data_IF_578051041244
#
_entry.id   IF_578051041244
#
_cell.length_a   1.000
_cell.length_b   1.000
_cell.length_c   1.000
_cell.angle_alpha   90.00
_cell.angle_beta   90.00
_cell.angle_gamma   90.00
#
_symmetry.space_group_name_H-M   'P 1'
#
loop_
_entity.id
_entity.type
_entity.pdbx_description
1 polymer ?
#
# COMPACT_ATOMS: atom_id res chain seq x y z
N UNK A 1 0.42 -16.15 21.35
CA UNK A 1 -0.18 -15.48 19.81
C UNK A 1 -0.44 -14.44 19.42
N UNK A 2 -0.18 -13.47 19.57
CA UNK A 2 -0.94 -12.26 19.02
C UNK A 2 -1.89 -12.25 17.63
N UNK A 3 -3.06 -13.14 17.44
CA UNK A 3 -3.64 -13.16 16.08
C UNK A 3 -3.74 -11.44 15.75
N UNK A 4 -2.68 -11.59 14.60
CA UNK A 4 -3.35 -10.21 13.61
C UNK A 4 -4.35 -10.28 13.08
N UNK A 5 -4.88 -9.05 12.75
CA UNK A 5 -6.44 -8.56 12.94
C UNK A 5 -7.26 -9.67 12.75
N UNK A 6 -8.48 -9.89 13.83
CA UNK A 6 -9.56 -11.05 13.55
C UNK A 6 -10.74 -10.43 12.33
N UNK A 7 -10.29 -9.18 11.63
CA UNK A 7 -10.77 -9.37 10.56
C UNK A 7 -10.04 -10.12 8.77
N UNK A 8 -9.26 -11.22 9.44
CA UNK A 8 -8.62 -11.52 8.26
C UNK A 8 -10.00 -12.70 7.58
N UNK A 9 -10.06 -12.30 6.65
CA UNK A 9 -11.13 -12.66 5.72
C UNK A 9 -10.95 -14.20 5.11
N UNK A 10 -11.55 -15.41 5.77
CA UNK A 10 -11.26 -16.75 5.50
C UNK A 10 -11.87 -16.54 3.82
N UNK A 11 -10.61 -16.76 3.20
CA UNK A 11 -10.63 -16.79 2.04
C UNK A 11 -11.97 -16.34 1.19
N UNK A 12 -12.23 -15.41 0.43
CA UNK A 12 -13.43 -15.77 -0.19
C UNK A 12 -14.15 -16.63 -1.07
N UNK A 13 -15.35 -17.39 -0.99
CA UNK A 13 -15.63 -18.78 -1.46
C UNK A 13 -14.99 -18.54 -3.15
N UNK A 14 -14.30 -19.35 -3.36
CA UNK A 14 -13.64 -19.16 -4.98
C UNK A 14 -15.10 -19.18 -6.01
N UNK A 15 -15.45 -18.15 -6.64
CA UNK A 15 -16.29 -19.19 -7.75
C UNK A 15 -16.28 -20.53 -8.40
N UNK A 16 -17.10 -20.92 -8.86
CA UNK A 16 -17.42 -22.43 -9.60
C UNK A 16 -16.76 -22.36 -10.49
N UNK A 17 -16.17 -21.69 -11.25
CA UNK A 17 -15.81 -21.42 -12.61
C UNK A 17 -14.71 -20.58 -12.77
N UNK A 18 -13.80 -20.82 -13.69
CA UNK A 18 -12.66 -19.83 -14.33
C UNK A 18 -13.22 -18.81 -16.08
N UNK A 19 -14.32 -18.45 -15.37
CA UNK A 19 -14.52 -17.55 -16.57
C UNK A 19 -14.42 -16.08 -16.18
N UNK A 20 -13.55 -15.22 -16.65
CA UNK A 20 -13.42 -14.17 -17.07
C UNK A 20 -15.26 -13.21 -16.09
N UNK A 21 -15.97 -13.69 -16.54
CA UNK A 21 -17.10 -13.04 -16.00
C UNK A 21 -17.48 -13.12 -13.74
N UNK A 22 -17.20 -14.40 -13.96
CA UNK A 22 -17.20 -14.75 -12.92
C UNK A 22 -15.95 -14.25 -12.07
N UNK A 23 -14.66 -14.07 -12.45
CA UNK A 23 -13.36 -13.82 -12.10
C UNK A 23 -13.58 -12.48 -11.65
N UNK A 24 -13.74 -11.52 -12.40
CA UNK A 24 -13.75 -10.33 -12.43
C UNK A 24 -15.08 -9.83 -11.20
N UNK A 25 -16.35 -10.26 -11.04
CA UNK A 25 -17.45 -10.45 -10.18
C UNK A 25 -16.68 -10.65 -9.12
N UNK A 26 -16.06 -11.74 -8.79
CA UNK A 26 -15.25 -12.02 -7.82
C UNK A 26 -14.06 -11.04 -7.04
N UNK A 27 -12.95 -10.67 -7.13
CA UNK A 27 -12.00 -9.38 -7.53
C UNK A 27 -12.90 -7.92 -7.10
N UNK A 28 -14.48 -8.01 -7.88
CA UNK A 28 -15.38 -6.55 -7.24
C UNK A 28 -15.39 -6.87 -5.92
N UNK A 29 -16.46 -7.92 -5.76
CA UNK A 29 -16.68 -8.39 -4.25
C UNK A 29 -15.65 -8.57 -3.33
N UNK A 30 -14.58 -8.75 -3.22
CA UNK A 30 -13.51 -8.81 -2.41
C UNK A 30 -13.11 -7.10 -2.34
N UNK A 31 -12.80 -6.24 -3.31
CA UNK A 31 -12.51 -5.13 -3.27
C UNK A 31 -13.80 -3.68 -2.32
N UNK A 32 -14.83 -4.61 -2.73
CA UNK A 32 -15.77 -4.20 -1.76
C UNK A 32 -16.42 -4.05 -0.34
N UNK A 33 -15.59 -5.29 -0.03
CA UNK A 33 -15.80 -5.72 1.26
C UNK A 33 -14.73 -5.01 2.26
N UNK A 34 -13.68 -4.68 1.57
CA UNK A 34 -12.37 -3.93 2.36
C UNK A 34 -13.30 -2.37 2.74
N UNK A 35 -13.88 -2.02 3.04
CA UNK A 35 -14.77 -0.88 3.66
C UNK A 35 -13.69 0.76 3.81
N UNK A 36 -12.25 0.74 4.45
CA UNK A 36 -11.69 1.58 4.96
C UNK A 36 -11.01 2.42 4.31
N UNK A 37 -10.17 2.12 3.10
CA UNK A 37 -8.84 2.41 2.04
C UNK A 37 -9.21 2.59 1.17
N UNK A 38 -9.78 1.48 0.34
CA UNK A 38 -9.99 1.04 -0.82
C UNK A 38 -11.17 1.46 -1.75
N UNK A 39 -12.22 1.58 -0.95
CA UNK A 39 -13.36 1.74 -2.01
C UNK A 39 -13.53 3.20 -1.83
N UNK A 40 -13.21 4.09 -1.10
CA UNK A 40 -13.13 5.92 -1.06
C UNK A 40 -12.22 5.59 -2.72
N UNK A 41 -11.06 5.49 -2.30
CA UNK A 41 -9.92 5.51 -3.77
C UNK A 41 -10.77 5.14 -4.91
N UNK A 42 -11.25 3.79 -4.67
CA UNK A 42 -11.84 3.38 -6.48
C UNK A 42 -13.21 4.53 -6.61
N UNK A 43 -13.68 5.04 -5.78
CA UNK A 43 -14.63 5.90 -6.35
C UNK A 43 -14.38 7.27 -6.08
N UNK A 44 -12.89 7.30 -6.64
CA UNK A 44 -11.98 8.80 -6.86
C UNK A 44 -11.23 8.41 -8.42
N UNK A 45 -11.45 7.48 -8.76
CA UNK A 45 -11.61 6.96 -9.94
C UNK A 45 -12.24 7.01 -11.07
N UNK A 46 -12.42 7.13 -12.49
CA UNK A 46 -13.58 6.69 -13.62
C UNK A 46 -13.79 5.83 -13.44
N UNK A 47 -15.35 5.51 -13.69
CA UNK A 47 -15.88 3.60 -13.74
C UNK A 47 -15.14 2.86 -14.35
N UNK A 48 -14.77 3.11 -15.59
CA UNK A 48 -14.05 2.28 -16.86
C UNK A 48 -12.75 1.46 -16.06
N UNK A 49 -12.12 2.62 -14.69
CA UNK A 49 -10.85 2.16 -14.37
C UNK A 49 -11.49 1.10 -13.30
N UNK A 50 -12.37 1.43 -12.63
CA UNK A 50 -12.93 0.06 -11.56
C UNK A 50 -12.89 -1.31 -11.27
N UNK A 51 -13.01 -1.83 -12.51
CA UNK A 51 -12.68 -3.00 -12.69
C UNK A 51 -11.45 -3.13 -12.78
N UNK A 52 -10.08 -2.65 -13.76
CA UNK A 52 -8.66 -3.36 -13.26
C UNK A 52 -8.42 -2.68 -12.18
N UNK A 53 -8.87 -1.71 -11.29
CA UNK A 53 -8.46 -1.19 -9.50
C UNK A 53 -8.41 -2.55 -9.02
N UNK A 54 -10.08 -3.59 -8.97
CA UNK A 54 -10.53 -4.34 -8.37
C UNK A 54 -9.75 -5.18 -8.38
N UNK A 55 -9.26 -5.74 -10.00
CA UNK A 55 -8.71 -6.67 -10.23
C UNK A 55 -7.02 -6.82 -9.37
N UNK A 56 -6.36 -5.75 -9.88
CA UNK A 56 -5.08 -5.51 -9.15
C UNK A 56 -4.99 -5.40 -7.11
N UNK A 57 -6.11 -4.62 -6.81
CA UNK A 57 -6.43 -4.87 -5.33
C UNK A 57 -6.64 -6.81 -5.07
N UNK A 58 -7.74 -6.88 -5.45
CA UNK A 58 -7.70 -8.41 -5.07
C UNK A 58 -6.42 -9.45 -5.29
N UNK A 59 -5.75 -8.99 -6.32
CA UNK A 59 -4.02 -9.89 -6.30
C UNK A 59 -3.64 -9.25 -5.01
N UNK A 60 -2.89 -8.63 -5.02
CA UNK A 60 -2.44 -7.60 -3.75
C UNK A 60 -3.00 -8.27 -2.32
N UNK A 61 -3.97 -8.39 -2.06
CA UNK A 61 -4.61 -8.73 -0.80
C UNK A 61 -4.87 -10.37 -0.60
N UNK A 62 -4.73 -11.10 -1.97
CA UNK A 62 -5.27 -12.00 -1.98
C UNK A 62 -3.66 -12.74 -1.80
N UNK A 63 -2.80 -11.81 -1.84
CA UNK A 63 -1.25 -12.44 -1.90
C UNK A 63 -0.81 -11.99 -0.48
N UNK A 64 -0.92 -11.12 0.28
CA UNK A 64 -1.14 -10.95 1.52
C UNK A 64 -1.83 -12.25 2.40
N UNK A 65 -2.62 -12.43 2.01
CA UNK A 65 -3.96 -13.24 2.79
C UNK A 65 -3.00 -14.81 2.56
N UNK A 66 -2.69 -14.77 1.83
CA UNK A 66 -1.56 -16.16 1.91
C UNK A 66 -0.39 -16.71 2.73
N UNK A 67 0.06 -15.23 2.45
CA UNK A 67 1.19 -14.90 3.87
C UNK A 67 0.93 -14.84 5.35
N UNK A 68 -0.58 -14.55 5.51
CA UNK A 68 -0.79 -14.01 6.69
C UNK A 68 -1.78 -15.33 7.64
N UNK A 69 -2.66 -16.21 6.33
CA UNK A 69 -3.36 -17.07 6.83
C UNK A 69 -2.95 -18.71 6.42
N UNK A 70 -1.77 -18.69 6.36
CA UNK A 70 -1.37 -20.04 5.70
C UNK A 70 -0.78 -20.63 7.54
N UNK A 71 -1.21 -22.20 7.70
CA UNK A 71 -0.51 -22.62 8.83
C UNK A 71 1.12 -22.87 8.61
N UNK A 72 1.86 -22.20 9.75
CA UNK A 72 3.01 -21.84 9.31
C UNK A 72 3.93 -21.22 8.29
N UNK A 73 4.79 -21.37 8.14
CA UNK A 73 5.52 -20.34 7.10
C UNK A 73 5.46 -20.79 5.69
N UNK A 74 4.80 -19.59 4.89
CA UNK A 74 3.72 -19.44 3.88
C UNK A 74 4.58 -19.37 2.96
N UNK A 75 5.93 -19.96 2.47
CA UNK A 75 7.08 -19.73 1.43
C UNK A 75 6.59 -20.47 0.72
N UNK A 76 6.47 -21.35 0.68
CA UNK A 76 6.01 -22.65 -0.76
C UNK A 76 4.43 -22.48 -1.19
N UNK A 77 3.75 -21.78 -0.58
CA UNK A 77 2.35 -21.60 -0.99
C UNK A 77 2.54 -20.49 -2.27
N UNK A 78 3.87 -19.27 -1.35
CA UNK A 78 3.61 -17.81 -2.20
C UNK A 78 5.11 -18.58 -2.88
N UNK A 79 5.59 -19.30 -3.31
CA UNK A 79 6.30 -19.41 -4.44
C UNK A 79 5.60 -20.21 -5.39
N UNK A 80 4.42 -20.95 -4.92
CA UNK A 80 3.44 -21.62 -6.14
C UNK A 80 2.68 -20.57 -6.97
N UNK A 81 2.47 -19.84 -5.60
CA UNK A 81 1.75 -18.45 -6.18
C UNK A 81 2.45 -17.70 -6.92
N UNK A 82 4.01 -17.77 -7.02
CA UNK A 82 4.92 -16.62 -7.69
C UNK A 82 4.99 -17.10 -9.28
N UNK A 83 4.72 -18.42 -9.04
CA UNK A 83 4.56 -19.42 -10.28
C UNK A 83 3.12 -19.43 -11.01
N UNK A 84 2.41 -19.21 -10.29
CA UNK A 84 0.95 -19.01 -11.20
C UNK A 84 0.65 -17.74 -11.67
N UNK A 85 1.54 -16.49 -10.85
CA UNK A 85 1.49 -15.23 -11.38
C UNK A 85 2.26 -15.35 -12.98
N UNK A 86 2.99 -15.72 -13.18
CA UNK A 86 4.27 -16.32 -14.54
C UNK A 86 3.21 -16.94 -15.37
N UNK A 87 2.28 -17.61 -14.93
CA UNK A 87 1.59 -18.51 -16.38
C UNK A 87 0.28 -17.53 -16.24
N UNK A 88 0.10 -16.52 -15.70
CA UNK A 88 -1.07 -15.37 -16.26
C UNK A 88 -0.03 -14.48 -16.89
N UNK A 89 0.79 -14.60 -17.25
CA UNK A 89 1.89 -13.67 -17.53
C UNK A 89 2.16 -14.34 -19.27
N UNK A 90 2.02 -15.43 -19.28
CA UNK A 90 2.47 -15.90 -19.69
C UNK A 90 0.68 -16.23 -21.25
N UNK A 91 -0.51 -15.44 -20.70
CA UNK A 91 -1.37 -16.01 -21.18
C UNK A 91 -2.38 -17.43 -20.34
N UNK A 92 -1.90 -17.85 -20.06
CA UNK A 92 -1.98 -19.46 -19.44
C UNK A 92 -2.71 -19.49 -17.95
N UNK A 93 -3.93 -18.05 -17.07
CA UNK A 93 -4.00 -18.28 -15.75
C UNK A 93 -5.33 -19.33 -15.17
N UNK A 94 -4.38 -19.83 -14.34
CA UNK A 94 -5.53 -21.24 -13.57
C UNK A 94 -6.28 -20.91 -12.19
N UNK A 95 -5.98 -19.40 -11.60
CA UNK A 95 -6.92 -18.88 -10.71
C UNK A 95 -7.94 -17.80 -10.54
N UNK A 96 -9.39 -17.55 -10.24
CA UNK A 96 -10.30 -16.66 -10.78
C UNK A 96 -9.13 -15.30 -10.42
N UNK A 97 -8.22 -15.23 -9.81
CA UNK A 97 -7.36 -14.03 -9.41
C UNK A 97 -6.82 -13.41 -10.71
N UNK A 98 -5.92 -14.37 -11.31
CA UNK A 98 -5.17 -14.53 -12.19
C UNK A 98 -6.19 -14.42 -13.49
N UNK A 99 -7.24 -14.59 -13.47
CA UNK A 99 -8.24 -15.00 -14.53
C UNK A 99 -8.56 -13.43 -15.17
N UNK A 100 -8.96 -12.66 -13.88
CA UNK A 100 -9.21 -11.44 -13.92
C UNK A 100 -8.34 -10.51 -13.96
N UNK A 101 -7.23 -11.08 -13.29
CA UNK A 101 -5.81 -9.91 -13.83
C UNK A 101 -5.42 -9.47 -15.31
N UNK A 102 -5.04 -10.86 -15.65
CA UNK A 102 -4.50 -11.44 -17.17
C UNK A 102 -5.43 -9.81 -17.98
N UNK A 103 -6.64 -10.05 -17.89
CA UNK A 103 -7.49 -9.50 -19.36
C UNK A 103 -6.67 -7.55 -18.80
N UNK A 104 -6.64 -7.37 -17.34
CA UNK A 104 -6.02 -6.36 -16.98
C UNK A 104 -4.44 -5.89 -17.68
N UNK A 105 -3.88 -6.53 -17.14
CA UNK A 105 -2.27 -6.94 -17.51
C UNK A 105 -2.17 -6.59 -19.36
N UNK A 106 -3.07 -7.26 -20.27
CA UNK A 106 -3.13 -7.42 -21.38
C UNK A 106 -3.76 -5.73 -21.88
N UNK A 107 -4.46 -5.27 -21.79
CA UNK A 107 -5.24 -4.16 -21.72
C UNK A 107 -4.27 -2.89 -21.75
N UNK A 108 -3.72 -2.88 -20.31
CA UNK A 108 -2.96 -1.65 -20.17
C UNK A 108 -1.51 -2.02 -20.55
N UNK A 109 -1.00 -3.47 -21.18
CA UNK A 109 0.44 -3.77 -21.19
C UNK A 109 1.33 -3.61 -19.65
N UNK A 110 0.87 -4.20 -18.98
CA UNK A 110 1.33 -3.89 -17.09
C UNK A 110 2.58 -4.75 -17.13
N UNK A 111 4.13 -4.41 -16.66
CA UNK A 111 4.99 -5.16 -16.20
C UNK A 111 4.68 -6.00 -15.24
N UNK A 112 5.17 -7.22 -15.13
CA UNK A 112 5.36 -8.58 -14.25
C UNK A 112 5.98 -8.16 -13.22
N UNK A 113 7.19 -7.21 -13.03
CA UNK A 113 7.72 -7.05 -12.24
C UNK A 113 7.49 -6.24 -11.08
N UNK A 114 6.46 -5.54 -10.79
CA UNK A 114 5.76 -4.55 -9.73
C UNK A 114 4.62 -5.79 -8.77
N UNK A 115 4.27 -6.93 -9.39
CA UNK A 115 3.30 -8.08 -9.37
C UNK A 115 4.53 -8.72 -8.52
N UNK A 116 5.33 -9.16 -8.74
CA UNK A 116 6.54 -10.01 -8.61
C UNK A 116 6.95 -9.89 -7.41
N UNK A 117 7.82 -8.10 -7.07
CA UNK A 117 7.92 -7.55 -6.27
C UNK A 117 7.21 -7.74 -4.94
N UNK A 118 5.66 -7.55 -5.01
CA UNK A 118 4.75 -7.56 -4.27
C UNK A 118 5.03 -8.84 -3.38
N UNK A 119 5.02 -9.90 -4.31
CA UNK A 119 5.12 -11.45 -3.81
C UNK A 119 6.28 -11.68 -3.09
N UNK A 120 7.41 -11.26 -3.61
CA UNK A 120 8.91 -11.36 -3.44
C UNK A 120 8.70 -10.55 -2.02
N UNK A 121 8.36 -9.21 -1.48
CA UNK A 121 7.95 -8.75 -0.09
C UNK A 121 7.15 -10.05 0.80
N UNK A 122 6.10 -10.62 0.33
CA UNK A 122 5.36 -11.30 1.27
C UNK A 122 6.47 -12.69 1.38
N UNK A 123 7.26 -12.91 0.93
CA UNK A 123 7.95 -14.28 0.93
C UNK A 123 9.00 -13.63 1.89
N UNK A 124 9.62 -12.82 2.23
CA UNK A 124 10.43 -12.18 2.48
C UNK A 124 9.99 -11.68 3.86
N UNK A 125 9.01 -11.82 4.31
CA UNK A 125 7.87 -11.77 5.55
C UNK A 125 8.17 -12.75 5.84
N UNK A 126 8.37 -13.81 5.57
CA UNK A 126 7.75 -14.75 6.58
C UNK A 126 9.45 -15.43 7.54
N UNK A 127 10.97 -14.61 7.10
CA UNK A 127 11.68 -14.78 7.67
C UNK A 127 12.97 -13.83 8.49
N UNK A 128 12.28 -12.69 7.59
CA UNK A 128 13.01 -11.16 8.27
C UNK A 128 12.08 -10.09 8.95
N UNK A 129 12.39 -10.12 10.27
CA UNK A 129 11.62 -8.79 11.40
C UNK A 129 12.31 -8.08 11.84
N UNK A 130 13.73 -7.89 11.43
CA UNK A 130 14.46 -6.89 11.57
C UNK A 130 15.40 -6.52 10.52
N UNK A 131 15.68 -4.65 10.45
CA UNK A 131 16.62 -4.44 9.90
C UNK A 131 17.45 -3.69 10.10
N UNK A 132 18.32 -3.90 9.95
CA UNK A 132 20.27 -3.35 10.18
C UNK A 132 20.53 -1.71 10.06
N UNK A 133 19.72 -1.46 8.52
CA UNK A 133 19.86 -0.06 8.15
C UNK A 133 18.76 0.43 7.33
N UNK A 134 18.69 1.84 7.47
CA UNK A 134 17.55 2.75 6.04
C UNK A 134 17.31 1.78 4.66
N UNK A 135 19.16 1.43 4.54
CA UNK A 135 18.70 1.02 3.26
C UNK A 135 18.10 -0.38 3.07
N UNK A 136 18.20 -1.25 3.85
CA UNK A 136 17.74 -2.68 3.86
C UNK A 136 16.27 -2.27 3.86
N UNK A 137 16.04 -1.49 4.42
CA UNK A 137 14.19 -1.25 4.87
C UNK A 137 13.50 -0.29 3.53
N UNK A 138 14.52 0.50 3.09
CA UNK A 138 13.95 0.91 1.96
C UNK A 138 14.00 -0.27 0.68
N UNK A 139 15.14 -1.04 0.64
CA UNK A 139 15.12 -2.33 -0.18
C UNK A 139 13.11 -3.04 0.16
N UNK A 140 12.95 -3.00 1.38
CA UNK A 140 11.58 -3.74 1.56
C UNK A 140 10.71 -2.72 1.31
N UNK A 141 10.73 -1.36 1.39
CA UNK A 141 9.50 -1.06 0.58
C UNK A 141 9.28 -0.61 -0.95
N UNK A 142 10.85 -0.93 -1.50
CA UNK A 142 11.28 -0.74 -3.19
C UNK A 142 10.39 -2.32 -3.55
N UNK A 143 9.76 -3.21 -2.91
CA UNK A 143 9.38 -4.35 -3.07
C UNK A 143 7.81 -4.75 -2.34
N UNK A 144 7.77 -4.41 -1.04
CA UNK A 144 5.91 -4.12 0.01
C UNK A 144 5.47 -3.20 -1.06
N UNK A 145 6.03 -1.78 -1.18
CA UNK A 145 4.85 -0.43 -1.07
C UNK A 145 5.09 0.14 -2.97
N UNK A 146 6.42 0.08 -3.31
CA UNK A 146 6.68 0.88 -4.20
C UNK A 146 5.58 0.41 -5.43
N UNK A 147 5.63 -1.03 -5.83
CA UNK A 147 4.94 -1.41 -6.92
C UNK A 147 3.49 -0.90 -6.76
N UNK A 148 2.86 -1.02 -6.10
CA UNK A 148 1.56 -0.44 -5.89
C UNK A 148 1.06 0.82 -6.73
N UNK A 149 2.04 1.79 -6.45
CA UNK A 149 2.23 2.93 -7.16
C UNK A 149 2.24 3.21 -8.93
N UNK A 150 3.58 2.30 -9.46
CA UNK A 150 3.63 1.78 -10.18
C UNK A 150 2.72 1.59 -11.04
N UNK A 151 2.27 0.22 -10.52
CA UNK A 151 0.90 -0.17 -11.42
C UNK A 151 -0.40 0.50 -11.46
N UNK A 152 -0.56 1.20 -10.26
CA UNK A 152 -1.78 2.15 -10.92
C UNK A 152 -1.34 3.59 -11.60
N UNK A 153 -0.25 4.27 -11.93
CA UNK A 153 0.15 5.16 -12.73
C UNK A 153 0.32 3.80 -14.27
N UNK A 154 0.49 2.96 -14.20
CA UNK A 154 0.66 2.29 -15.49
C UNK A 154 -1.23 1.83 -16.25
N UNK A 155 -2.01 1.75 -15.37
CA UNK A 155 -3.27 2.06 -15.34
C UNK A 155 -3.65 2.98 -15.87
N UNK A 156 -3.54 4.10 -15.62
CA UNK A 156 -3.58 5.61 -16.31
C UNK A 156 -2.62 5.52 -17.29
N UNK A 157 -2.14 5.01 -18.01
CA UNK A 157 -0.53 4.82 -19.14
C UNK A 157 0.42 5.49 -18.87
N UNK A 158 0.35 5.38 -17.94
CA UNK A 158 1.67 6.67 -17.42
C UNK A 158 2.86 5.68 -17.21
N UNK A 159 4.07 6.05 -17.69
CA UNK A 159 5.22 4.93 -17.67
C UNK A 159 6.63 5.78 -18.00
N UNK A 160 6.37 6.81 -17.40
CA UNK A 160 7.42 7.61 -17.37
C UNK A 160 7.99 7.58 -16.04
N UNK A 161 9.93 7.20 -16.04
CA UNK A 161 10.70 6.93 -14.86
C UNK A 161 10.27 8.03 -13.88
N UNK A 162 10.61 9.42 -14.47
CA UNK A 162 10.10 9.99 -13.28
C UNK A 162 9.05 10.59 -12.36
N UNK A 163 8.21 9.72 -13.36
CA UNK A 163 6.63 9.64 -12.31
C UNK A 163 6.89 8.64 -11.59
N UNK A 164 7.73 7.65 -12.06
CA UNK A 164 7.57 6.31 -10.92
C UNK A 164 8.48 6.97 -9.81
N UNK A 165 9.72 7.23 -9.99
CA UNK A 165 10.50 7.49 -8.90
C UNK A 165 9.61 8.87 -8.21
N UNK A 166 8.68 9.45 -8.26
CA UNK A 166 7.99 10.30 -7.88
C UNK A 166 7.07 9.45 -6.88
N UNK A 167 6.31 8.82 -7.75
CA UNK A 167 5.21 7.89 -7.03
C UNK A 167 6.05 6.82 -5.76
N UNK A 168 6.95 6.27 -6.13
CA UNK A 168 7.76 5.50 -5.19
C UNK A 168 8.25 6.31 -3.98
N UNK A 169 8.73 7.25 -4.36
CA UNK A 169 8.55 8.27 -2.55
C UNK A 169 7.72 8.47 -1.93
N UNK A 170 6.61 8.73 -2.94
CA UNK A 170 4.90 8.79 -1.88
C UNK A 170 4.77 7.38 -1.28
N UNK A 171 4.93 6.59 -1.63
CA UNK A 171 5.03 4.80 -1.49
C UNK A 171 5.69 4.72 -0.18
N UNK A 172 7.13 4.95 -0.02
CA UNK A 172 7.92 4.52 0.62
C UNK A 172 7.36 5.50 1.58
N UNK A 173 7.02 6.72 1.79
CA UNK A 173 6.91 8.14 2.90
C UNK A 173 5.92 7.11 3.37
N UNK A 174 4.84 6.40 2.90
CA UNK A 174 3.37 6.03 3.71
C UNK A 174 3.38 4.98 4.09
N UNK A 175 4.40 3.88 3.58
CA UNK A 175 5.48 2.32 4.22
C UNK A 175 5.60 2.85 5.45
N UNK A 176 7.25 4.08 5.55
CA UNK A 176 7.47 3.96 6.81
C UNK A 176 6.74 4.64 7.91
N UNK A 177 5.81 6.10 7.78
CA UNK A 177 4.89 6.59 8.41
C UNK A 177 3.53 5.41 8.83
N UNK A 178 3.66 4.69 8.13
CA UNK A 178 3.00 3.32 8.69
C UNK A 178 3.49 2.24 9.77
N UNK A 179 4.85 2.78 9.75
CA UNK A 179 5.74 1.93 10.81
C UNK A 179 5.75 2.57 11.99
N UNK A 180 6.17 3.95 11.86
CA UNK A 180 6.05 4.58 12.83
C UNK A 180 5.00 4.78 13.71
N UNK A 181 3.35 4.80 13.45
CA UNK A 181 2.66 4.92 14.18
C UNK A 181 1.77 3.63 14.95
N UNK A 182 2.77 2.78 14.13
CA UNK A 182 2.58 1.15 15.13
C UNK A 182 3.77 0.36 15.45
N UNK A 183 4.75 1.31 15.92
CA UNK A 183 6.23 0.33 16.65
C UNK A 183 5.26 -0.96 17.49
N UNK A 184 4.25 -0.45 18.64
CA UNK A 184 3.95 -1.43 19.79
C UNK A 184 3.07 -2.67 18.87
N UNK A 185 2.65 -2.26 17.96
CA UNK A 185 1.72 -3.30 17.56
C UNK A 185 2.31 -4.61 16.54
N UNK A 186 3.73 -3.82 15.84
CA UNK A 186 4.80 -4.65 14.89
C UNK A 186 5.78 -5.27 16.28
N UNK A 187 5.66 -4.47 17.41
CA UNK A 187 6.38 -5.09 18.21
C UNK A 187 6.35 -6.19 18.71
N UNK A 188 4.70 -6.30 19.09
CA UNK A 188 3.99 -7.32 19.61
C UNK A 188 4.04 -8.42 18.84
N UNK A 189 3.83 -7.84 17.45
CA UNK A 189 4.12 -9.27 16.70
C UNK A 189 5.31 -9.47 16.18
N UNK A 190 6.31 -9.39 16.83
CA UNK A 190 7.62 -9.61 17.02
C UNK A 190 8.38 -9.02 15.79
N UNK A 191 8.47 -7.79 15.10
CA UNK A 191 9.10 -7.21 14.44
C UNK A 191 9.28 -5.99 14.74
N UNK A 192 10.16 -5.39 14.38
CA UNK A 192 10.87 -4.01 14.26
C UNK A 192 11.22 -3.68 13.16
N UNK A 193 10.62 -2.54 12.55
CA UNK A 193 10.80 -2.06 11.27
C UNK A 193 11.78 -0.74 11.84
N UNK A 194 12.05 -0.52 12.50
CA UNK A 194 12.93 0.92 13.43
C UNK A 194 14.42 0.30 12.74
N UNK A 195 15.32 0.99 11.67
CA UNK A 195 16.44 0.49 11.54
C UNK A 195 17.74 0.36 12.86
N UNK A 196 18.15 -0.34 13.12
CA UNK A 196 19.21 -1.22 14.30
C UNK A 196 20.16 0.09 14.34
N UNK A 197 20.54 0.69 13.44
CA UNK A 197 21.94 1.35 12.94
C UNK A 197 21.11 2.69 13.86
N UNK A 198 19.81 3.37 13.38
CA UNK A 198 18.76 4.87 13.90
C UNK A 198 18.78 4.47 15.72
N UNK A 199 18.47 3.05 15.82
CA UNK A 199 17.89 2.73 17.29
C UNK A 199 19.41 2.96 18.13
N UNK A 200 20.58 2.74 17.54
CA UNK A 200 21.68 2.23 18.31
C UNK A 200 22.38 3.84 18.25
N UNK A 201 22.42 4.94 17.33
CA UNK A 201 22.64 5.97 17.36
C UNK A 201 21.49 6.70 18.38
N UNK A 202 20.46 6.80 18.59
CA UNK A 202 19.89 7.20 19.60
C UNK A 202 19.99 6.38 21.02
N UNK A 203 20.82 5.43 21.34
CA UNK A 203 20.57 4.60 22.50
C UNK A 203 19.39 4.12 22.73
N UNK A 204 18.78 3.76 21.99
CA UNK A 204 17.24 3.05 21.79
C UNK A 204 17.75 1.49 22.06
N UNK A 205 17.04 0.27 22.95
CA UNK A 205 17.05 -1.25 22.71
C UNK A 205 15.64 -1.71 23.13
N UNK A 206 15.74 -2.51 22.31
CA UNK A 206 14.19 -3.59 21.60
C UNK A 206 13.88 -4.01 23.36
N UNK A 207 14.18 -3.73 24.19
CA UNK A 207 13.45 -3.98 25.26
C UNK A 207 12.77 -2.54 25.96
N UNK A 208 13.30 -1.22 25.44
CA UNK A 208 12.42 -0.17 25.79
C UNK A 208 11.18 0.23 24.71
N UNK A 209 11.35 -0.79 24.09
CA UNK A 209 9.64 -0.65 22.74
C UNK A 209 8.69 -1.77 23.74
N UNK A 210 9.22 -2.29 24.87
CA UNK A 210 8.26 -3.50 25.58
C UNK A 210 7.65 -2.11 26.46
N UNK A 211 7.72 -1.13 26.70
CA UNK A 211 7.51 -0.11 27.83
C UNK A 211 5.85 0.38 27.49
N UNK A 212 5.29 0.77 28.46
CA UNK A 212 4.11 1.69 28.31
C UNK A 212 4.06 2.89 27.56
N UNK A 213 4.95 3.70 27.92
CA UNK A 213 5.14 4.55 27.45
C UNK A 213 6.64 4.87 26.77
N UNK A 214 6.92 5.94 25.57
CA UNK A 214 7.72 6.50 24.94
C UNK A 214 8.92 6.96 26.29
N UNK A 215 9.96 6.56 26.29
CA UNK A 215 11.74 7.33 26.88
C UNK A 215 12.26 8.46 25.62
N UNK A 216 12.78 9.20 26.83
CA UNK A 216 13.00 10.45 25.79
C UNK A 216 13.99 10.17 24.67
N UNK A 217 14.78 8.85 24.20
CA UNK A 217 15.60 8.71 23.62
C UNK A 217 14.96 8.17 22.24
N UNK A 218 13.49 7.44 22.40
CA UNK A 218 12.48 7.06 21.75
C UNK A 218 12.08 7.95 20.92
N UNK A 219 11.72 9.22 21.80
CA UNK A 219 10.71 10.07 21.09
C UNK A 219 11.99 10.81 20.21
N UNK A 220 13.25 11.10 20.58
CA UNK A 220 14.33 11.48 19.84
C UNK A 220 14.55 10.84 18.29
N UNK A 221 14.61 9.10 18.75
CA UNK A 221 14.71 8.17 17.65
C UNK A 221 13.29 8.76 16.69
N UNK A 222 12.36 8.75 16.82
CA UNK A 222 11.23 8.38 16.31
C UNK A 222 10.57 10.01 15.76
N UNK A 223 11.11 10.95 16.24
CA UNK A 223 11.15 12.57 15.67
C UNK A 223 11.39 12.17 13.84
N UNK A 224 13.43 11.73 14.28
CA UNK A 224 13.89 11.71 12.84
C UNK A 224 13.90 10.91 11.85
N UNK A 225 12.47 10.02 12.12
CA UNK A 225 12.36 8.60 11.44
C UNK A 225 11.11 9.14 10.57
N UNK A 226 9.82 10.33 11.36
CA UNK A 226 8.56 10.73 10.95
C UNK A 226 9.38 11.73 10.02
N UNK A 227 10.71 12.40 10.05
CA UNK A 227 10.98 13.44 9.47
C UNK A 227 11.67 13.04 7.91
N UNK A 228 11.92 11.93 8.11
CA UNK A 228 12.29 11.46 7.10
C UNK A 228 10.99 10.53 6.09
N UNK A 229 10.23 9.97 6.75
CA UNK A 229 9.09 9.83 6.01
C UNK A 229 8.01 11.19 5.38
N UNK A 230 8.29 12.53 6.14
CA UNK A 230 7.99 13.57 5.64
C UNK A 230 8.97 13.93 4.54
N UNK A 231 10.26 13.90 4.30
CA UNK A 231 11.00 14.19 3.16
C UNK A 231 10.77 13.25 1.98
N UNK A 232 10.56 11.94 2.32
CA UNK A 232 9.51 11.21 0.97
C UNK A 232 8.49 11.72 0.31
N UNK A 233 7.45 12.70 1.21
CA UNK A 233 6.16 13.16 0.87
C UNK A 233 6.80 14.42 0.15
N UNK A 234 7.87 15.35 0.29
CA UNK A 234 8.29 16.15 -0.36
C UNK A 234 8.81 16.11 -1.57
N UNK A 235 9.60 14.94 -1.50
CA UNK A 235 10.59 14.57 -2.64
C UNK A 235 9.13 14.62 -3.97
N UNK A 236 8.35 13.12 -3.50
CA UNK A 236 7.30 12.99 -4.50
C UNK A 236 5.90 13.79 -4.96
N UNK A 237 5.49 14.84 -4.10
CA UNK A 237 4.86 15.87 -3.84
C UNK A 237 3.88 16.38 -5.37
N UNK A 238 5.29 16.63 -6.69
CA UNK A 238 5.32 17.24 -7.94
C UNK A 238 3.93 15.81 -8.50
N UNK A 239 4.39 14.95 -8.08
CA UNK A 239 3.05 13.97 -9.02
C UNK A 239 1.84 14.39 -8.63
N UNK A 240 1.33 14.90 -7.86
CA UNK A 240 -0.32 15.57 -7.49
C UNK A 240 -0.75 16.45 -9.10
N UNK A 241 0.81 17.16 -9.67
CA UNK A 241 0.72 18.37 -10.44
C UNK A 241 1.07 17.55 -11.77
N UNK A 242 1.75 16.51 -11.96
CA UNK A 242 2.55 15.89 -13.05
C UNK A 242 1.39 14.87 -13.70
N UNK A 243 0.77 13.96 -12.80
CA UNK A 243 0.44 12.51 -12.83
C UNK A 243 -0.59 12.66 -14.21
N UNK A 244 -1.03 11.87 -14.66
CA UNK A 244 -2.25 12.07 -15.37
C UNK A 244 -3.58 12.32 -14.74
N UNK A 245 -4.66 13.53 -15.06
CA UNK A 245 -5.58 14.21 -14.24
C UNK A 245 -6.50 13.42 -13.51
N UNK A 246 -6.52 12.26 -14.12
CA UNK A 246 -7.64 11.10 -13.54
C UNK A 246 -6.79 10.54 -12.00
N UNK A 247 -5.55 10.45 -11.99
CA UNK A 247 -5.10 9.99 -10.95
C UNK A 247 -5.30 10.94 -9.57
N UNK A 248 -4.77 12.55 -10.16
CA UNK A 248 -4.20 13.29 -9.41
C UNK A 248 -5.33 13.68 -7.96
N UNK A 249 -6.89 13.79 -8.03
CA UNK A 249 -7.51 13.49 -6.54
C UNK A 249 -7.00 12.22 -5.61
N UNK A 250 -6.45 10.91 -6.25
CA UNK A 250 -6.57 9.53 -5.27
C UNK A 250 -4.97 10.02 -5.04
N UNK A 251 -4.19 10.86 -5.55
CA UNK A 251 -2.81 10.66 -5.02
C UNK A 251 -2.43 11.71 -4.07
N UNK A 252 -3.29 12.77 -3.97
CA UNK A 252 -3.42 13.94 -3.38
C UNK A 252 -4.27 13.54 -2.11
N UNK A 253 -5.02 12.93 -1.92
CA UNK A 253 -5.37 11.71 -0.80
C UNK A 253 -4.78 10.98 -0.04
N UNK A 254 -4.02 10.16 -0.65
CA UNK A 254 -3.01 9.75 0.16
C UNK A 254 -2.01 10.33 0.60
N UNK A 255 -1.24 11.29 -0.16
CA UNK A 255 -0.37 12.52 0.30
C UNK A 255 -0.16 12.79 1.68
N UNK A 256 -2.06 13.86 1.65
CA UNK A 256 -2.12 14.50 2.66
C UNK A 256 -3.16 13.50 4.04
N UNK A 257 -2.90 12.19 3.43
CA UNK A 257 -3.22 11.31 4.73
C UNK A 257 -1.63 10.88 4.85
N UNK A 258 -1.08 10.66 4.33
CA UNK A 258 -0.01 10.03 5.01
C UNK A 258 0.78 11.08 5.98
N UNK A 259 0.84 12.71 5.46
CA UNK A 259 1.21 13.84 6.13
C UNK A 259 0.16 13.98 7.81
N UNK A 260 -1.33 13.88 7.16
CA UNK A 260 -1.83 13.96 8.74
C UNK A 260 -1.43 12.88 9.62
N UNK A 261 -1.07 11.53 9.22
CA UNK A 261 -0.49 10.73 10.44
C UNK A 261 0.47 11.56 10.55
N UNK A 262 2.04 11.39 10.17
CA UNK A 262 2.82 12.22 11.00
C UNK A 262 2.40 13.29 11.78
N UNK A 263 1.56 14.08 11.29
CA UNK A 263 0.98 15.28 12.02
C UNK A 263 0.51 14.25 13.23
N UNK A 264 -0.09 13.39 13.11
CA UNK A 264 -1.19 12.87 14.19
C UNK A 264 0.17 12.02 15.70
N UNK A 265 1.31 11.77 15.11
CA UNK A 265 2.39 11.20 15.89
C UNK A 265 2.99 12.37 16.32
N UNK A 266 3.62 13.20 15.49
CA UNK A 266 3.77 14.69 16.59
C UNK A 266 3.00 15.04 17.98
N UNK A 267 1.70 14.86 17.62
CA UNK A 267 0.31 15.74 18.15
C UNK A 267 0.67 14.63 19.99
N UNK A 268 0.78 13.58 19.59
CA UNK A 268 1.35 12.43 20.35
C UNK A 268 2.50 12.43 21.54
N UNK A 269 3.36 13.84 21.19
CA UNK A 269 4.75 13.87 21.37
C UNK A 269 5.72 12.67 20.81
N UNK A 270 5.49 11.95 20.01
CA UNK A 270 6.08 11.08 19.42
C UNK A 270 5.80 9.96 20.23
N UNK A 271 5.03 9.58 21.31
CA UNK A 271 4.54 8.58 22.20
C UNK A 271 3.70 7.54 21.68
N UNK A 272 4.20 6.12 19.89
CA UNK A 272 3.46 5.53 19.73
C UNK A 272 3.40 4.05 20.24
N UNK A 273 4.25 4.19 21.51
CA UNK A 273 4.43 3.20 22.45
C UNK A 273 3.41 2.85 23.19
N UNK A 274 2.66 4.21 23.75
CA UNK A 274 1.64 4.30 24.95
C UNK A 274 -0.02 4.44 23.90
N UNK A 275 -0.22 4.93 22.66
CA UNK A 275 -1.18 5.66 21.97
C UNK A 275 -1.33 5.00 20.58
N UNK A 276 -1.65 4.23 20.15
CA UNK A 276 -1.74 4.38 18.30
C UNK A 276 -2.09 5.93 18.19
N UNK A 277 -1.11 6.49 17.07
CA UNK A 277 -1.99 7.71 16.79
C UNK A 277 -2.96 7.53 15.53
N UNK A 278 -4.30 8.12 15.66
CA UNK A 278 -4.85 8.03 14.39
C UNK A 278 -5.23 9.49 13.81
N UNK A 279 -6.24 8.99 12.83
CA UNK A 279 -6.70 10.34 11.71
C UNK A 279 -8.10 10.81 12.36
N UNK A 280 -8.08 11.70 13.20
CA UNK A 280 -9.59 12.09 13.42
C UNK A 280 -10.49 12.07 12.49
N UNK A 281 -12.02 11.14 12.53
CA UNK A 281 -12.66 11.69 11.37
C UNK A 281 -12.74 12.79 10.98
N UNK A 282 -13.05 13.99 11.52
CA UNK A 282 -13.53 14.83 11.01
C UNK A 282 -12.11 15.28 9.14
N UNK A 283 -10.70 14.84 10.05
CA UNK A 283 -9.85 15.19 9.24
C UNK A 283 -9.92 14.02 7.48
N UNK A 284 -10.49 12.85 8.01
CA UNK A 284 -10.70 11.89 7.32
C UNK A 284 -11.61 12.10 6.40
N UNK A 285 -12.82 13.04 6.54
CA UNK A 285 -14.00 13.59 5.44
C UNK A 285 -13.18 14.55 5.09
N UNK A 286 -12.61 15.74 5.72
CA UNK A 286 -12.24 16.95 4.81
C UNK A 286 -11.32 15.82 3.63
N UNK A 287 -10.47 15.50 3.87
CA UNK A 287 -9.35 14.89 3.20
C UNK A 287 -10.41 13.85 1.38
N UNK A 288 -11.15 13.17 2.35
CA UNK A 288 -12.19 12.90 1.10
C UNK A 288 -12.94 13.60 0.23
N UNK A 289 -13.41 14.46 1.11
CA UNK A 289 -14.08 15.85 0.23
C UNK A 289 -13.32 16.48 -0.84
N UNK A 290 -12.30 16.80 -0.25
CA UNK A 290 -11.36 17.36 -1.28
C UNK A 290 -10.78 16.90 -2.28
N UNK A 291 -10.84 15.23 -2.61
CA UNK A 291 -10.35 14.55 -3.29
C UNK A 291 -11.98 14.61 -4.62
N UNK A 292 -12.90 14.60 -3.72
CA UNK A 292 -14.41 14.01 -4.36
C UNK A 292 -14.47 15.41 -5.44
N UNK A 293 -13.96 16.53 -4.51
CA UNK A 293 -14.38 18.17 -5.29
C UNK A 293 -13.17 18.26 -6.85
N UNK A 294 -11.81 17.46 -6.56
CA UNK A 294 -10.99 17.38 -7.19
C UNK A 294 -11.14 16.83 -8.77
N UNK A 295 -12.14 15.59 -8.44
CA UNK A 295 -12.20 14.50 -8.90
C UNK A 295 -13.36 15.44 -10.07
N UNK A 296 -14.47 15.76 -9.90
CA UNK A 296 -15.61 16.65 -10.41
C UNK A 296 -15.02 18.12 -11.35
N UNK A 297 -14.55 18.67 -10.87
CA UNK A 297 -13.52 19.52 -11.36
C UNK A 297 -13.12 18.82 -12.41
N UNK A 298 -12.19 17.76 -12.26
CA UNK A 298 -11.11 17.08 -13.50
C UNK A 298 -12.30 16.60 -14.20
N UNK A 299 -13.41 15.79 -13.75
CA UNK A 299 -14.42 15.21 -15.14
C UNK A 299 -14.86 16.56 -16.23
N UNK A 300 -15.36 17.94 -15.33
CA UNK A 300 -15.69 18.78 -15.84
C UNK A 300 -14.87 19.10 -17.08
N UNK A 301 -13.70 19.60 -16.45
CA UNK A 301 -12.30 19.71 -17.90
C UNK A 301 -12.09 19.08 -18.85
N UNK A 302 -12.20 17.45 -18.43
CA UNK A 302 -12.66 16.32 -19.99
C UNK A 302 -13.61 16.63 -20.42
N UNK A 303 -14.98 16.84 -19.92
CA UNK A 303 -16.11 17.20 -20.75
C UNK A 303 -16.06 18.19 -21.59
N UNK A 304 -15.64 19.50 -21.08
CA UNK A 304 -15.32 20.42 -22.03
C UNK A 304 -14.56 20.71 -23.08
N UNK A 305 -13.47 20.24 -22.44
CA UNK A 305 -12.11 20.24 -23.80
C UNK A 305 -12.20 18.46 -24.71
N UNK A 306 -12.47 17.28 -24.00
CA UNK A 306 -12.79 16.46 -25.04
C UNK A 306 -14.35 16.47 -26.07
N UNK A 307 -15.10 17.60 -25.82
CA UNK A 307 -15.97 18.10 -27.46
C UNK A 307 -15.12 18.66 -28.13
N UNK A 308 -13.94 18.87 -27.85
CA UNK A 308 -13.09 19.80 -29.40
C UNK A 308 -12.54 18.62 -29.87
N UNK A 309 -12.29 17.63 -30.27
CA UNK A 309 -11.36 16.92 -30.84
C UNK A 309 -12.03 15.59 -31.56
#
# INVERSE_FOLDING_TARGET
MARRDPTAWKLASMPDGLDLASSELFCRQVAAAHYENFTVATRLVPADMRQDLANVYTFARWSDDLADESDGDATDVLKAWRSGLDDCFAGAPKHPVFVALSRTVECHKLPIEPFADLIDAFIQDQTVDRYDSREQLLDYCRRSANPVGRIVLCLANCRAMDQFELSDSICTGLQLVNFWQDVRRDHLAGRIYLPAEDMQRHGVSETMLESPTASPEFIALLTEEVAWAEACFDKGQSLVKTAPSVLRPAIRLFLEGGRGVAKAIRRTGFDTLAKRPTLPRSTKLRLAGQAAVSMMLSRISRCLWGSLS
#
